data_IF_152889069281
#
_entry.id   IF_152889069281
#
_cell.length_a   1.000
_cell.length_b   1.000
_cell.length_c   1.000
_cell.angle_alpha   90.00
_cell.angle_beta   90.00
_cell.angle_gamma   90.00
#
_symmetry.space_group_name_H-M   'P 1'
#
loop_
_entity.id
_entity.type
_entity.pdbx_description
1 polymer ?
#
# COMPACT_ATOMS: atom_id res chain seq x y z
N UNK A 1 -44.77 -5.55 -82.23
CA UNK A 1 -43.97 -5.82 -83.03
C UNK A 1 -42.30 -5.71 -82.62
N UNK A 2 -42.73 -6.60 -81.75
CA UNK A 2 -41.87 -8.26 -81.69
C UNK A 2 -40.68 -8.24 -83.13
N UNK A 3 -39.76 -8.55 -82.34
CA UNK A 3 -39.53 -10.21 -81.84
C UNK A 3 -38.37 -10.08 -81.18
N UNK A 4 -38.26 -10.56 -79.55
CA UNK A 4 -38.72 -12.00 -79.46
C UNK A 4 -37.74 -12.95 -79.54
N UNK A 5 -36.92 -13.96 -78.61
CA UNK A 5 -36.33 -14.97 -78.69
C UNK A 5 -34.84 -14.96 -79.34
N UNK A 6 -34.31 -15.97 -78.46
CA UNK A 6 -34.04 -16.76 -77.25
C UNK A 6 -32.79 -17.89 -77.60
N UNK A 7 -32.20 -17.91 -76.38
CA UNK A 7 -31.37 -19.28 -75.94
C UNK A 7 -30.08 -19.77 -76.91
N UNK A 8 -28.84 -20.04 -76.38
CA UNK A 8 -28.39 -21.17 -76.33
C UNK A 8 -26.81 -20.82 -75.29
N UNK A 9 -26.75 -21.85 -74.86
CA UNK A 9 -25.04 -22.69 -74.52
C UNK A 9 -24.45 -22.02 -73.75
N UNK A 10 -23.53 -22.61 -72.63
CA UNK A 10 -22.91 -23.15 -72.25
C UNK A 10 -21.45 -22.41 -71.42
N UNK A 11 -21.66 -22.60 -70.20
CA UNK A 11 -20.98 -22.65 -69.24
C UNK A 11 -18.71 -22.33 -69.54
N UNK A 12 -18.30 -21.33 -69.18
CA UNK A 12 -17.21 -21.47 -68.36
C UNK A 12 -16.97 -20.64 -67.16
N UNK A 13 -16.76 -20.88 -66.14
CA UNK A 13 -16.42 -20.19 -64.77
C UNK A 13 -15.14 -19.05 -65.00
N UNK A 14 -15.52 -18.30 -64.64
CA UNK A 14 -14.12 -17.39 -63.51
C UNK A 14 -15.06 -16.34 -62.42
N UNK A 15 -15.12 -16.65 -60.86
CA UNK A 15 -15.45 -16.14 -59.91
C UNK A 15 -14.13 -14.50 -59.85
N UNK A 16 -15.00 -13.51 -59.46
CA UNK A 16 -14.79 -13.06 -58.06
C UNK A 16 -16.23 -12.20 -57.69
N UNK A 17 -15.75 -12.06 -56.45
CA UNK A 17 -15.64 -10.64 -55.85
C UNK A 17 -17.88 -10.16 -55.05
N UNK A 18 -17.64 -10.64 -53.61
CA UNK A 18 -19.34 -9.83 -53.44
C UNK A 18 -19.06 -10.73 -51.49
N UNK A 19 -18.22 -10.77 -50.92
CA UNK A 19 -18.61 -11.16 -50.01
C UNK A 19 -18.95 -10.06 -48.39
N UNK A 20 -19.89 -10.05 -48.52
CA UNK A 20 -20.96 -9.56 -47.42
C UNK A 20 -20.01 -9.15 -46.43
N UNK A 21 -19.26 -7.94 -45.46
CA UNK A 21 -18.66 -7.61 -44.29
C UNK A 21 -19.97 -7.27 -43.10
N UNK A 22 -20.22 -8.41 -42.56
CA UNK A 22 -21.18 -8.44 -41.42
C UNK A 22 -19.54 -7.26 -40.41
N UNK A 23 -20.70 -6.14 -40.08
CA UNK A 23 -19.87 -5.41 -38.80
C UNK A 23 -20.17 -6.10 -37.32
N UNK A 24 -19.30 -6.52 -36.89
CA UNK A 24 -18.99 -7.27 -35.68
C UNK A 24 -19.15 -6.28 -34.79
N UNK A 25 -19.89 -5.65 -34.03
CA UNK A 25 -19.97 -4.26 -32.81
C UNK A 25 -19.52 -5.72 -32.03
N UNK A 26 -18.50 -5.47 -31.45
CA UNK A 26 -17.77 -6.04 -30.02
C UNK A 26 -18.06 -4.83 -29.14
N UNK A 27 -18.92 -5.54 -27.83
CA UNK A 27 -19.60 -5.09 -27.25
C UNK A 27 -18.22 -4.94 -25.73
N UNK A 28 -17.48 -4.28 -25.58
CA UNK A 28 -16.81 -4.14 -24.86
C UNK A 28 -17.65 -4.30 -23.48
N UNK A 29 -17.60 -5.32 -22.88
CA UNK A 29 -18.34 -4.89 -21.59
C UNK A 29 -16.68 -4.42 -20.58
N UNK A 30 -17.24 -3.04 -20.37
CA UNK A 30 -16.21 -2.48 -19.61
C UNK A 30 -16.54 -3.14 -18.05
N UNK A 31 -15.39 -4.06 -17.33
CA UNK A 31 -15.51 -4.91 -16.22
C UNK A 31 -15.58 -3.45 -15.35
N UNK A 32 -16.44 -3.27 -14.85
CA UNK A 32 -16.43 -2.87 -13.91
C UNK A 32 -15.73 -2.77 -12.59
N UNK A 33 -14.56 -2.15 -12.50
CA UNK A 33 -13.72 -2.42 -11.63
C UNK A 33 -14.50 -2.72 -10.01
N UNK A 34 -14.82 -4.02 -9.66
CA UNK A 34 -15.42 -4.80 -8.62
C UNK A 34 -14.47 -3.45 -7.30
N UNK A 35 -15.14 -2.92 -6.31
CA UNK A 35 -14.67 -2.19 -5.25
C UNK A 35 -14.00 -2.73 -4.25
N UNK A 36 -12.68 -2.59 -4.54
CA UNK A 36 -11.80 -3.26 -3.28
C UNK A 36 -12.44 -2.86 -1.98
N UNK A 37 -12.78 -4.13 -0.98
CA UNK A 37 -13.52 -4.71 -0.51
C UNK A 37 -14.45 -3.90 0.86
N UNK A 38 -15.83 -3.20 0.39
CA UNK A 38 -16.65 -2.83 1.18
C UNK A 38 -15.80 -0.63 0.83
N UNK A 39 -15.09 -0.13 -0.27
CA UNK A 39 -14.47 1.07 -0.44
C UNK A 39 -15.50 1.61 -1.47
N UNK A 40 -16.08 2.77 -1.02
CA UNK A 40 -17.02 3.77 -2.11
C UNK A 40 -15.67 4.57 -2.67
N UNK A 41 -14.54 3.97 -3.56
CA UNK A 41 -13.85 4.88 -4.38
C UNK A 41 -14.22 5.90 -5.39
N UNK A 42 -15.47 5.88 -5.14
CA UNK A 42 -16.81 6.61 -5.90
C UNK A 42 -16.84 7.98 -5.97
N UNK A 43 -16.74 7.98 -4.34
CA UNK A 43 -17.26 9.42 -3.65
C UNK A 43 -15.80 10.51 -3.94
N UNK A 44 -14.48 9.36 -3.88
CA UNK A 44 -13.28 10.17 -3.97
C UNK A 44 -13.04 10.38 -5.10
N UNK A 45 -13.66 10.31 -6.20
CA UNK A 45 -13.41 10.09 -7.76
C UNK A 45 -14.29 11.48 -8.15
N UNK A 46 -16.06 11.63 -7.51
CA UNK A 46 -16.65 12.71 -7.36
C UNK A 46 -15.73 13.37 -6.76
N UNK A 47 -15.47 14.06 -5.52
CA UNK A 47 -14.54 14.65 -5.11
C UNK A 47 -13.65 15.41 -5.91
N UNK A 48 -12.35 14.63 -6.93
CA UNK A 48 -12.13 15.03 -7.19
C UNK A 48 -12.46 15.94 -8.44
N UNK A 49 -13.21 15.06 -9.22
CA UNK A 49 -14.13 15.70 -10.43
C UNK A 49 -14.75 17.11 -10.11
N UNK A 50 -15.05 17.41 -8.82
CA UNK A 50 -15.62 18.40 -8.26
C UNK A 50 -14.76 19.73 -8.33
N UNK A 51 -13.20 19.36 -7.84
CA UNK A 51 -12.34 20.26 -7.73
C UNK A 51 -12.01 20.03 -6.57
N UNK A 52 -12.52 19.40 -5.43
CA UNK A 52 -12.68 19.14 -4.14
C UNK A 52 -11.20 18.54 -3.55
N UNK A 53 -10.72 19.36 -2.91
CA UNK A 53 -9.09 18.46 -2.63
C UNK A 53 -8.69 19.58 -1.22
N UNK A 54 -7.95 18.74 -1.01
CA UNK A 54 -7.25 18.98 0.64
C UNK A 54 -5.71 18.97 0.54
N UNK A 55 -5.27 18.84 1.77
CA UNK A 55 -3.58 19.10 2.01
C UNK A 55 -3.98 18.30 3.47
N UNK A 56 -2.80 17.55 3.52
CA UNK A 56 -2.32 17.06 5.02
C UNK A 56 -0.72 17.12 4.98
N UNK A 57 -0.72 18.16 5.87
CA UNK A 57 1.02 18.12 6.63
C UNK A 57 1.52 17.45 8.01
N UNK A 58 2.04 17.51 8.43
CA UNK A 58 2.96 16.68 9.51
C UNK A 58 4.18 17.29 9.98
N UNK A 59 4.37 16.92 11.33
CA UNK A 59 5.85 16.50 11.49
C UNK A 59 6.12 15.37 12.44
N UNK A 60 7.03 14.92 12.42
CA UNK A 60 7.44 13.50 12.83
C UNK A 60 9.22 13.68 13.83
N UNK A 61 9.01 13.68 14.57
CA UNK A 61 10.27 14.11 16.14
C UNK A 61 9.97 13.07 17.53
N UNK A 62 11.42 13.05 17.70
CA UNK A 62 11.46 12.46 19.21
C UNK A 62 11.48 13.86 19.85
N UNK A 63 10.53 13.39 20.91
CA UNK A 63 10.25 14.78 21.95
C UNK A 63 12.13 15.05 22.27
N UNK A 64 11.57 16.26 23.14
CA UNK A 64 12.81 16.49 23.70
C UNK A 64 12.72 15.77 25.09
N UNK A 65 13.99 15.35 25.25
CA UNK A 65 14.29 14.67 26.79
C UNK A 65 14.64 15.57 27.87
N UNK A 66 14.68 17.02 27.70
CA UNK A 66 14.84 18.01 28.62
C UNK A 66 13.62 19.07 28.32
N UNK A 67 13.19 19.72 29.13
CA UNK A 67 12.34 20.83 28.80
C UNK A 67 13.05 22.09 28.17
N UNK A 68 14.10 22.37 27.83
CA UNK A 68 14.56 23.32 27.28
C UNK A 68 15.55 22.68 25.88
N UNK A 69 15.59 21.32 25.94
CA UNK A 69 15.83 21.13 24.84
C UNK A 69 15.04 21.40 23.49
N UNK A 70 15.45 21.31 22.27
CA UNK A 70 14.73 21.53 21.03
C UNK A 70 14.24 19.94 20.78
N UNK A 71 13.50 19.89 20.13
CA UNK A 71 12.39 18.29 19.34
C UNK A 71 13.72 17.53 18.26
N UNK A 72 13.79 16.62 18.41
CA UNK A 72 14.81 16.24 17.57
C UNK A 72 14.37 15.41 16.29
N UNK A 73 13.98 16.01 14.94
CA UNK A 73 13.58 15.69 13.84
C UNK A 73 13.49 14.34 12.94
N UNK A 74 12.27 13.45 12.86
CA UNK A 74 12.61 12.27 12.68
C UNK A 74 12.75 12.32 10.76
N UNK A 75 13.80 12.58 10.29
CA UNK A 75 14.03 12.43 8.88
C UNK A 75 13.78 10.52 8.18
N UNK A 76 13.58 10.63 7.07
CA UNK A 76 13.34 9.08 6.71
C UNK A 76 12.35 8.53 6.48
N UNK A 77 11.01 8.63 7.62
CA UNK A 77 10.21 8.33 7.84
C UNK A 77 9.21 7.96 6.34
N UNK A 78 8.89 7.05 6.47
CA UNK A 78 7.92 6.61 5.02
C UNK A 78 6.45 7.05 5.25
N UNK A 79 6.04 7.75 4.64
CA UNK A 79 4.54 7.97 4.97
C UNK A 79 3.47 7.65 4.06
N UNK A 80 2.46 6.99 4.14
CA UNK A 80 1.60 6.59 2.74
C UNK A 80 0.29 6.85 3.42
N UNK A 81 -0.49 7.66 2.69
CA UNK A 81 -2.06 7.66 3.16
C UNK A 81 -2.55 7.11 1.73
N UNK A 82 -4.06 6.66 2.31
CA UNK A 82 -4.80 5.64 1.44
C UNK A 82 -6.13 5.91 2.04
N UNK A 83 -7.44 5.51 0.91
CA UNK A 83 -8.68 5.47 1.43
C UNK A 83 -8.54 4.84 3.06
N UNK A 84 -9.32 5.36 4.21
CA UNK A 84 -9.82 4.72 4.99
C UNK A 84 -10.87 3.32 5.33
N UNK A 85 -10.27 2.43 5.23
CA UNK A 85 -10.79 1.41 5.91
C UNK A 85 -11.23 0.08 6.80
N UNK A 86 -12.18 0.12 7.50
CA UNK A 86 -12.58 -0.10 8.69
C UNK A 86 -12.29 -1.77 8.77
N UNK A 87 -12.16 -2.47 7.61
CA UNK A 87 -11.54 -3.83 7.55
C UNK A 87 -10.05 -3.95 8.07
N UNK A 88 -9.45 -3.16 7.35
CA UNK A 88 -7.82 -2.51 7.17
C UNK A 88 -7.67 -2.25 8.74
N UNK A 89 -8.10 -1.25 9.24
CA UNK A 89 -8.31 -0.65 11.10
C UNK A 89 -8.24 -1.65 12.15
N UNK A 90 -9.36 -2.76 11.44
CA UNK A 90 -9.58 -4.05 12.57
C UNK A 90 -8.62 -5.14 12.28
N UNK A 91 -8.08 -5.18 11.40
CA UNK A 91 -6.78 -6.48 11.14
C UNK A 91 -5.51 -5.84 11.99
N UNK A 92 -5.54 -4.46 11.55
CA UNK A 92 -4.42 -4.03 12.67
C UNK A 92 -4.67 -3.56 13.91
N UNK A 93 -5.89 -3.07 14.50
CA UNK A 93 -5.44 -3.26 15.78
C UNK A 93 -5.56 -4.65 16.20
N UNK A 94 -5.95 -6.10 15.70
CA UNK A 94 -6.46 -7.26 16.43
C UNK A 94 -4.91 -8.16 16.19
N UNK A 95 -3.89 -7.26 15.14
CA UNK A 95 -2.33 -7.90 15.35
C UNK A 95 -2.08 -7.06 16.97
N UNK A 96 -1.85 -5.64 16.87
CA UNK A 96 -1.65 -4.90 18.09
C UNK A 96 -2.08 -5.47 19.51
N UNK A 97 -3.48 -5.83 19.68
CA UNK A 97 -3.78 -6.77 20.67
C UNK A 97 -3.24 -8.09 20.32
N UNK A 98 -2.95 -8.94 20.05
CA UNK A 98 -2.74 -10.44 19.37
C UNK A 98 -1.20 -10.30 20.21
N UNK A 99 -0.08 -9.24 20.03
CA UNK A 99 1.09 -8.68 20.40
C UNK A 99 1.14 -8.84 21.34
N UNK A 100 0.38 -8.82 22.58
CA UNK A 100 0.51 -8.35 23.51
C UNK A 100 0.94 -9.65 24.92
N UNK A 101 0.23 -10.66 23.90
CA UNK A 101 0.39 -11.69 24.69
C UNK A 101 1.39 -13.11 24.35
N UNK A 102 2.38 -12.60 23.91
CA UNK A 102 3.58 -13.20 24.05
C UNK A 102 4.52 -12.74 23.34
N UNK A 103 5.90 -12.77 23.49
CA UNK A 103 6.81 -12.22 22.63
C UNK A 103 6.90 -12.70 21.19
N UNK A 104 6.54 -14.07 21.29
CA UNK A 104 6.71 -14.49 19.70
C UNK A 104 5.49 -13.32 18.44
N UNK A 105 4.43 -13.32 19.56
CA UNK A 105 3.44 -12.42 18.93
C UNK A 105 3.99 -11.28 18.57
N UNK A 106 4.63 -10.35 19.49
CA UNK A 106 5.30 -9.27 19.22
C UNK A 106 6.19 -9.20 18.29
N UNK A 107 6.92 -10.30 18.24
CA UNK A 107 8.12 -10.43 17.11
C UNK A 107 7.09 -10.48 15.81
N UNK A 108 6.30 -11.06 15.33
CA UNK A 108 5.29 -11.20 14.39
C UNK A 108 5.19 -10.15 14.27
N UNK A 109 4.38 -9.31 14.88
CA UNK A 109 3.46 -7.98 14.67
C UNK A 109 3.83 -6.88 14.04
N UNK A 110 5.14 -7.03 13.43
CA UNK A 110 5.75 -5.72 12.74
C UNK A 110 5.83 -6.07 11.58
N UNK A 111 6.10 -7.64 11.24
CA UNK A 111 6.10 -7.82 9.72
C UNK A 111 4.39 -8.19 9.27
N UNK A 112 3.40 -8.58 10.06
CA UNK A 112 2.48 -8.73 10.01
C UNK A 112 1.74 -7.15 9.77
N UNK A 113 1.65 -6.58 10.33
CA UNK A 113 1.50 -5.11 9.89
C UNK A 113 2.03 -4.42 8.63
N UNK A 114 3.09 -4.55 8.10
CA UNK A 114 3.45 -4.63 6.86
C UNK A 114 2.84 -5.27 5.99
N UNK A 115 2.66 -6.33 6.34
CA UNK A 115 1.90 -7.36 5.34
C UNK A 115 0.40 -6.79 4.75
N UNK A 116 -0.09 -6.60 6.15
CA UNK A 116 -1.67 -5.88 5.90
C UNK A 116 -1.69 -5.11 4.98
N UNK A 117 -0.56 -3.87 5.44
CA UNK A 117 -0.28 -2.83 4.63
C UNK A 117 -0.49 -2.57 3.00
N UNK A 118 0.73 -3.65 3.15
CA UNK A 118 1.24 -4.19 1.39
C UNK A 118 -0.21 -4.89 0.53
N UNK A 119 -0.79 -5.42 1.28
CA UNK A 119 -2.17 -6.44 0.99
C UNK A 119 -3.23 -5.65 0.30
N UNK A 120 -3.49 -4.19 1.32
CA UNK A 120 -4.31 -3.57 0.93
C UNK A 120 -3.54 -2.26 -0.09
N UNK A 121 -2.66 -2.11 -0.51
CA UNK A 121 -2.27 -1.49 -1.41
C UNK A 121 -1.79 -2.09 -2.71
N UNK A 122 -1.93 -3.67 -2.81
CA UNK A 122 -1.89 -4.34 -3.94
C UNK A 122 -3.38 -4.19 -4.21
N UNK A 123 -4.40 -4.33 -3.58
CA UNK A 123 -6.15 -3.85 -3.24
C UNK A 123 -6.55 -2.76 -4.01
N UNK A 124 -6.29 -1.95 -3.40
CA UNK A 124 -6.37 -0.76 -4.28
C UNK A 124 -5.85 -0.50 -5.90
N UNK A 125 -4.56 -1.54 -5.95
CA UNK A 125 -4.09 -1.19 -7.04
C UNK A 125 -4.69 -2.35 -8.38
N UNK A 126 -5.27 -3.38 -7.37
CA UNK A 126 -5.41 -4.39 -8.72
C UNK A 126 -7.42 -4.04 -8.82
N UNK A 127 -8.05 -3.13 -7.97
CA UNK A 127 -9.05 -2.64 -7.81
C UNK A 127 -9.37 -0.95 -9.06
N UNK A 128 -8.20 -0.57 -9.51
CA UNK A 128 -7.56 0.73 -10.24
C UNK A 128 -7.82 1.78 -9.76
N UNK A 129 -7.60 1.95 -8.59
CA UNK A 129 -7.69 3.07 -6.91
C UNK A 129 -6.34 3.45 -6.66
N UNK A 130 -5.52 2.89 -7.52
CA UNK A 130 -4.15 3.31 -7.42
C UNK A 130 -3.56 4.82 -7.69
N UNK A 131 -4.60 6.31 -8.24
CA UNK A 131 -4.09 7.10 -7.74
C UNK A 131 -4.58 7.60 -6.50
N UNK A 132 -5.61 7.11 -5.50
CA UNK A 132 -5.55 7.17 -4.24
C UNK A 132 -4.91 6.72 -3.35
N UNK A 133 -3.48 5.50 -4.02
CA UNK A 133 -2.17 5.37 -3.12
C UNK A 133 -1.05 6.65 -3.17
N UNK A 134 -1.32 7.57 -2.23
CA UNK A 134 -0.13 8.64 -1.58
C UNK A 134 0.43 8.10 -1.18
N UNK A 135 2.27 8.62 -1.48
CA UNK A 135 3.12 8.72 -0.61
C UNK A 135 4.23 9.20 -0.96
N UNK A 136 4.86 9.88 0.60
CA UNK A 136 6.18 10.74 0.57
C UNK A 136 7.29 10.39 1.45
N UNK A 137 7.74 11.10 1.99
CA UNK A 137 9.12 10.50 2.64
C UNK A 137 8.69 11.90 3.79
N UNK A 138 9.62 11.42 4.66
CA UNK A 138 9.76 12.64 5.55
C UNK A 138 11.19 13.42 5.64
N UNK A 139 11.31 14.73 5.18
CA UNK A 139 12.12 15.66 5.48
C UNK A 139 13.42 15.57 6.48
N UNK A 140 14.61 16.15 6.04
CA UNK A 140 15.41 16.70 6.67
C UNK A 140 14.91 17.13 8.72
N UNK A 141 14.00 18.48 8.11
CA UNK A 141 13.82 19.09 9.13
C UNK A 141 12.39 18.35 9.74
N UNK A 142 12.23 17.09 9.83
CA UNK A 142 11.33 15.87 10.33
C UNK A 142 9.21 16.27 9.56
N UNK A 143 9.59 17.05 8.70
CA UNK A 143 8.32 17.15 7.83
C UNK A 143 7.77 16.85 6.27
N UNK A 144 6.22 16.35 6.44
CA UNK A 144 6.23 15.96 4.99
C UNK A 144 5.10 16.85 4.55
N UNK A 145 4.47 16.68 3.72
CA UNK A 145 3.33 17.09 3.20
C UNK A 145 3.11 16.44 1.67
N UNK A 146 1.13 15.46 2.20
CA UNK A 146 0.68 15.34 0.69
C UNK A 146 -0.38 16.39 0.49
N UNK A 147 -0.54 16.62 -0.66
CA UNK A 147 -1.03 17.75 -1.48
C UNK A 147 -1.95 16.86 -2.12
N UNK A 148 -2.98 17.39 -2.67
CA UNK A 148 -3.42 16.93 -3.78
C UNK A 148 -4.83 15.85 -3.43
N UNK A 149 -5.20 15.65 -2.01
CA UNK A 149 -5.81 14.75 -1.64
C UNK A 149 -7.41 15.00 -1.70
N UNK A 150 -8.38 14.05 -2.50
CA UNK A 150 -9.66 14.23 -3.04
C UNK A 150 -10.51 14.57 -1.20
N UNK A 151 -11.27 15.14 -1.39
CA UNK A 151 -12.10 15.17 0.31
C UNK A 151 -12.87 14.04 0.58
N UNK A 152 -12.44 13.42 1.57
CA UNK A 152 -12.62 11.80 2.22
C UNK A 152 -12.07 11.51 3.57
N UNK A 153 -12.34 10.50 3.67
CA UNK A 153 -11.67 10.24 4.88
C UNK A 153 -10.36 9.24 4.16
N UNK A 154 -9.53 9.26 5.23
CA UNK A 154 -8.28 8.75 4.80
C UNK A 154 -7.61 8.17 6.00
N UNK A 155 -6.45 7.06 5.71
CA UNK A 155 -5.97 6.11 6.81
C UNK A 155 -4.58 6.88 6.59
N UNK A 156 -3.65 7.34 7.57
CA UNK A 156 -2.23 7.78 6.85
C UNK A 156 -1.59 7.02 7.96
N UNK A 157 -0.62 5.87 7.57
CA UNK A 157 0.65 4.80 8.22
C UNK A 157 1.78 5.18 7.32
N UNK A 158 2.82 6.33 8.87
CA UNK A 158 3.94 6.30 8.85
C UNK A 158 4.57 4.99 9.14
N UNK A 159 5.89 5.07 8.49
CA UNK A 159 6.33 3.96 8.92
C UNK A 159 8.24 4.49 9.32
N UNK A 160 8.69 4.20 10.14
CA UNK A 160 10.24 4.24 10.42
C UNK A 160 11.01 3.49 10.82
N UNK A 161 11.95 2.98 9.98
CA UNK A 161 12.39 1.66 10.24
C UNK A 161 14.08 1.80 10.52
N UNK A 162 15.15 1.45 11.46
CA UNK A 162 16.31 1.68 11.71
C UNK A 162 16.80 0.50 11.59
N UNK A 163 17.72 0.03 11.08
CA UNK A 163 19.13 -1.17 10.91
C UNK A 163 19.42 -0.75 12.33
N UNK A 164 19.66 -2.13 12.71
CA UNK A 164 20.78 -2.58 14.12
C UNK A 164 21.32 -3.39 13.77
N UNK A 165 22.81 -2.94 13.48
CA UNK A 165 23.32 -4.41 13.42
C UNK A 165 24.06 -4.82 14.60
N UNK A 166 23.64 -5.98 14.64
CA UNK A 166 24.46 -7.03 15.66
C UNK A 166 26.29 -7.51 15.16
N UNK A 167 26.90 -6.81 15.87
CA UNK A 167 28.28 -7.15 15.78
C UNK A 167 28.52 -8.88 16.72
N UNK A 168 28.83 -9.94 16.00
CA UNK A 168 28.22 -11.07 16.32
C UNK A 168 29.29 -11.07 17.82
N UNK A 169 28.76 -11.32 18.74
CA UNK A 169 29.12 -11.77 20.29
C UNK A 169 29.75 -12.54 20.14
N UNK A 170 30.32 -13.53 20.32
CA UNK A 170 30.66 -14.54 19.86
C UNK A 170 30.67 -15.60 21.12
N UNK A 171 29.47 -15.94 21.07
CA UNK A 171 28.86 -17.21 22.14
C UNK A 171 29.69 -18.46 22.07
N UNK A 172 29.83 -19.41 23.54
CA UNK A 172 30.75 -20.08 23.41
C UNK A 172 29.88 -21.40 22.82
N UNK A 173 30.92 -22.54 22.13
CA UNK A 173 30.66 -23.57 20.98
C UNK A 173 30.84 -24.45 22.09
N UNK A 174 29.27 -25.26 21.85
CA UNK A 174 28.97 -26.72 22.28
C UNK A 174 27.57 -27.28 22.69
N UNK A 175 26.83 -28.08 21.70
CA UNK A 175 26.47 -29.76 21.80
C UNK A 175 25.93 -29.79 20.25
N UNK A 176 26.01 -31.24 19.87
CA UNK A 176 26.26 -31.57 19.04
C UNK A 176 24.87 -32.36 19.32
N UNK A 177 23.56 -32.23 18.37
CA UNK A 177 22.21 -32.73 17.88
C UNK A 177 21.40 -32.78 17.25
N UNK A 178 20.65 -33.13 16.83
CA UNK A 178 19.88 -32.89 15.38
C UNK A 178 20.15 -31.87 14.48
N UNK A 179 20.33 -31.94 13.37
CA UNK A 179 20.27 -31.27 12.53
C UNK A 179 19.34 -30.66 11.73
N UNK A 180 18.54 -29.35 12.69
CA UNK A 180 17.94 -28.12 12.29
C UNK A 180 18.80 -26.80 12.12
N UNK A 181 18.69 -26.47 10.39
CA UNK A 181 19.29 -25.49 10.57
C UNK A 181 19.35 -23.94 11.21
N UNK A 182 20.02 -23.72 12.03
CA UNK A 182 19.09 -22.82 12.96
C UNK A 182 19.79 -21.56 12.52
N UNK A 183 18.71 -21.09 12.28
CA UNK A 183 18.75 -19.86 11.61
C UNK A 183 19.23 -18.37 13.05
N UNK A 184 20.54 -17.43 12.37
CA UNK A 184 21.50 -16.96 13.28
C UNK A 184 20.71 -15.71 13.01
N UNK A 185 20.43 -14.73 14.54
CA UNK A 185 20.02 -13.33 14.20
C UNK A 185 21.31 -12.66 13.38
N UNK A 186 21.53 -12.05 12.33
CA UNK A 186 22.50 -11.46 11.74
C UNK A 186 22.12 -9.66 12.06
N UNK A 187 21.12 -9.30 11.97
CA UNK A 187 20.43 -7.89 12.40
C UNK A 187 19.47 -8.10 12.98
N UNK A 188 18.57 -6.91 13.47
CA UNK A 188 17.08 -6.28 13.67
C UNK A 188 16.87 -4.69 13.24
N UNK A 189 15.56 -5.05 12.58
CA UNK A 189 15.38 -3.62 12.58
C UNK A 189 14.33 -3.04 13.35
N UNK A 190 14.50 -1.37 14.45
CA UNK A 190 13.35 -1.63 14.83
C UNK A 190 12.12 -0.49 14.22
N UNK A 191 11.60 -0.89 14.14
CA UNK A 191 9.99 -0.29 13.15
C UNK A 191 8.82 -0.08 14.15
N UNK A 192 9.02 1.57 13.77
CA UNK A 192 7.42 2.47 14.51
C UNK A 192 6.79 2.68 13.52
N UNK A 193 5.75 2.58 13.92
CA UNK A 193 4.15 3.15 13.10
C UNK A 193 3.60 3.74 13.94
N UNK A 194 3.04 4.96 13.02
CA UNK A 194 2.14 5.62 13.34
C UNK A 194 0.96 5.59 12.93
N UNK A 195 -0.64 5.53 13.00
CA UNK A 195 -1.38 4.81 12.35
C UNK A 195 -2.38 6.31 12.70
N UNK A 196 -3.21 6.95 11.42
CA UNK A 196 -3.81 8.44 11.97
C UNK A 196 -5.23 7.89 11.06
N UNK A 197 -6.38 8.55 11.32
CA UNK A 197 -7.51 8.50 10.66
C UNK A 197 -6.98 10.22 10.24
N UNK A 198 -7.99 10.71 9.32
CA UNK A 198 -7.55 11.85 8.79
C UNK A 198 -8.86 12.03 7.72
N UNK A 199 -9.53 13.22 8.44
CA UNK A 199 -10.86 13.80 7.10
C UNK A 199 -10.14 14.85 6.59
N UNK A 200 -10.29 14.50 5.43
CA UNK A 200 -9.58 15.83 4.51
C UNK A 200 -11.12 16.41 3.56
N UNK A 201 -11.13 17.80 3.92
CA UNK A 201 -11.81 18.77 3.13
C UNK A 201 -11.92 19.64 2.51
N UNK A 202 -12.50 20.26 1.37
CA UNK A 202 -12.32 21.27 0.46
C UNK A 202 -11.04 22.68 0.68
N UNK A 203 -10.24 22.44 0.61
CA UNK A 203 -8.84 23.57 0.50
C UNK A 203 -8.63 23.72 2.13
N UNK A 204 -8.73 22.80 2.69
CA UNK A 204 -8.57 22.63 4.46
C UNK A 204 -7.46 21.90 4.30
N UNK A 205 -6.22 22.48 5.09
CA UNK A 205 -4.99 21.63 5.00
C UNK A 205 -5.03 21.44 7.14
N UNK A 206 -4.84 20.12 6.91
CA UNK A 206 -5.12 19.02 8.34
C UNK A 206 -3.73 18.82 8.87
N UNK A 207 -3.25 19.63 9.93
CA UNK A 207 -2.07 18.99 10.68
C UNK A 207 -1.80 18.23 11.54
N UNK A 208 -0.90 17.32 11.12
CA UNK A 208 -0.25 16.18 12.22
C UNK A 208 0.72 16.05 13.19
N UNK A 209 0.93 15.52 14.64
CA UNK A 209 1.85 15.46 15.12
C UNK A 209 2.61 14.12 15.49
N UNK A 210 3.32 13.31 15.30
CA UNK A 210 3.70 12.04 15.17
C UNK A 210 4.91 12.18 15.65
N UNK A 211 4.69 11.71 17.20
CA UNK A 211 5.91 11.68 18.04
C UNK A 211 6.21 10.39 18.73
N UNK A 212 7.50 10.12 18.45
CA UNK A 212 8.00 9.01 18.90
C UNK A 212 7.52 8.31 20.47
N UNK A 213 6.71 9.05 21.38
CA UNK A 213 5.52 8.74 22.66
C UNK A 213 4.55 8.64 22.20
N UNK A 214 3.70 9.29 21.12
CA UNK A 214 2.56 9.08 20.04
C UNK A 214 2.59 8.28 19.05
N UNK A 215 3.82 7.09 18.97
CA UNK A 215 3.50 5.96 18.15
C UNK A 215 2.43 4.46 18.33
N UNK A 216 1.86 4.14 17.68
CA UNK A 216 0.76 2.87 17.40
C UNK A 216 1.25 2.12 17.67
N UNK A 217 2.61 1.74 16.80
CA UNK A 217 3.03 0.48 17.25
C UNK A 217 4.26 0.49 17.32
N UNK A 218 5.31 0.27 17.90
CA UNK A 218 6.69 -0.35 18.16
C UNK A 218 7.08 -1.74 18.22
N UNK A 219 8.19 -2.28 17.14
CA UNK A 219 8.09 -3.11 17.42
C UNK A 219 10.08 -3.65 16.55
N UNK A 220 10.46 -5.13 16.89
CA UNK A 220 11.37 -5.69 15.72
C UNK A 220 11.07 -6.49 14.97
N UNK A 221 11.75 -6.13 13.56
CA UNK A 221 12.08 -7.26 12.77
C UNK A 221 13.47 -7.93 12.73
N UNK A 222 13.43 -8.85 12.97
CA UNK A 222 14.56 -10.01 13.17
C UNK A 222 15.03 -10.19 11.61
N UNK A 223 16.37 -9.89 11.53
CA UNK A 223 16.70 -10.26 10.24
C UNK A 223 16.93 -11.75 10.48
N UNK A 224 17.12 -12.89 9.82
CA UNK A 224 17.80 -14.21 9.94
C UNK A 224 18.29 -14.70 8.65
N UNK A 225 19.81 -15.06 9.20
CA UNK A 225 20.32 -15.43 7.78
C UNK A 225 20.31 -17.19 8.20
N UNK A 226 20.41 -18.03 7.11
CA UNK A 226 20.48 -19.53 7.35
C UNK A 226 22.31 -19.90 7.42
N UNK A 227 22.33 -20.25 8.89
CA UNK A 227 23.41 -20.91 9.33
C UNK A 227 24.45 -21.15 7.68
N UNK A 228 25.42 -20.47 7.21
CA UNK A 228 26.35 -21.33 6.20
C UNK A 228 27.09 -22.94 6.97
N UNK A 229 26.84 -23.60 7.60
CA UNK A 229 27.74 -24.71 8.56
C UNK A 229 29.10 -24.72 7.73
N UNK A 230 30.41 -24.48 8.48
CA UNK A 230 31.72 -23.88 8.44
C UNK A 230 31.86 -25.92 8.91
#
# INVERSE_FOLDING_TARGET
MEDAAGAFGGVRSVIPRGLAAGLFVFAVSGAVPLPAAGLDTGAYRAAAASGSFGTVAGRVYEERQRPEAPDHPLAGVAVIIVPKSDDVLRKLEEIKRVARNSADDYRAAGPSILAVRRAYEKELWDSGAVDLVKATTVDAEGRFIVADLPAGNWLLIATHSVKIDKHAAAGPAKQRGVYTPRTQLTGFQRVTVWLREVTVANGRSESLELTDRGAWFSGVVEERAPDAGR
#
